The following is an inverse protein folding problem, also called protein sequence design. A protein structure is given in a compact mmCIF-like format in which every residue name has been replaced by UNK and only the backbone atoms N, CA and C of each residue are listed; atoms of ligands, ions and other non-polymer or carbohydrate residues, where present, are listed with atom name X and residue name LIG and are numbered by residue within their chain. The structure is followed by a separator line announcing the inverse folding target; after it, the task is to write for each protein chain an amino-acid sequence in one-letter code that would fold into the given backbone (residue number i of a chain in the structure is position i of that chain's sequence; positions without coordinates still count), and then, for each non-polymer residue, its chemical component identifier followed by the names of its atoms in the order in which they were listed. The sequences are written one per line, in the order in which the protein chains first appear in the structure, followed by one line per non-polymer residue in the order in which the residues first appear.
data_IF_064920801610
#
_entry.id   IF_064920801610
#
_cell.length_a   1.000
_cell.length_b   1.000
_cell.length_c   1.000
_cell.angle_alpha   90.00
_cell.angle_beta   90.00
_cell.angle_gamma   90.00
#
_symmetry.space_group_name_H-M   'P 1'
#
loop_
_entity.id
_entity.type
_entity.pdbx_description
1 polymer ?
#
# COMPACT_ATOMS: atom_id res chain seq x y z
N UNK A 1 13.61 12.87 -0.53
CA UNK A 1 12.36 12.04 -0.79
C UNK A 1 11.03 12.93 -1.05
N UNK A 2 10.30 11.81 -2.32
CA UNK A 2 9.36 12.89 -2.94
C UNK A 2 7.95 12.59 -2.77
N UNK A 3 6.78 12.97 -2.86
CA UNK A 3 5.42 12.67 -2.84
C UNK A 3 4.64 12.73 -4.36
N UNK A 4 4.24 11.80 -4.85
CA UNK A 4 3.40 11.98 -6.00
C UNK A 4 2.06 11.70 -5.66
N UNK A 5 0.69 12.40 -6.51
CA UNK A 5 -0.22 11.48 -6.57
C UNK A 5 0.07 10.10 -7.67
N UNK A 6 -0.98 9.28 -7.17
CA UNK A 6 -1.00 7.65 -7.78
C UNK A 6 -2.51 7.28 -7.87
N UNK A 7 -2.25 6.50 -8.86
CA UNK A 7 -3.89 5.72 -9.49
C UNK A 7 -3.81 4.24 -9.32
N UNK A 8 -4.66 4.00 -8.44
CA UNK A 8 -4.05 2.50 -8.04
C UNK A 8 -4.75 1.81 -9.87
N UNK A 9 -3.86 0.34 -10.16
CA UNK A 9 -4.25 -0.16 -11.12
C UNK A 9 -4.95 -1.45 -10.80
N UNK A 10 -4.29 -2.54 -9.51
CA UNK A 10 -4.49 -3.35 -8.96
C UNK A 10 -3.48 -3.86 -7.58
N UNK A 11 -4.53 -4.47 -6.51
CA UNK A 11 -3.82 -4.89 -5.08
C UNK A 11 -3.01 -6.05 -5.73
N UNK A 12 -1.71 -6.02 -5.51
CA UNK A 12 -1.30 -7.53 -5.85
C UNK A 12 -1.12 -8.32 -4.36
N UNK A 13 -0.88 -8.17 -3.06
CA UNK A 13 -1.29 -8.37 -1.98
C UNK A 13 -1.57 -6.88 -0.98
N UNK A 14 -1.24 -7.77 0.17
CA UNK A 14 -1.81 -6.59 1.30
C UNK A 14 -0.35 -5.71 1.69
N UNK A 15 0.28 -5.98 0.90
CA UNK A 15 1.78 -5.23 1.35
C UNK A 15 2.46 -4.64 -0.04
N UNK A 16 1.38 -5.02 -1.49
CA UNK A 16 1.90 -5.00 -2.53
C UNK A 16 1.05 -4.27 -3.68
N UNK A 17 1.09 -3.30 -4.41
CA UNK A 17 0.01 -3.07 -5.17
C UNK A 17 0.48 -2.72 -6.69
N UNK A 18 -0.09 -2.64 -7.63
CA UNK A 18 0.66 -1.89 -9.15
C UNK A 18 -0.35 -0.48 -9.10
N UNK A 19 0.52 0.11 -9.90
CA UNK A 19 0.05 1.98 -9.26
C UNK A 19 0.76 2.37 -10.87
N UNK A 20 -0.36 3.69 -11.17
CA UNK A 20 0.16 4.39 -12.39
C UNK A 20 0.80 6.02 -11.09
N UNK A 21 1.97 6.38 -11.78
CA UNK A 21 2.27 7.28 -10.97
C UNK A 21 2.58 8.43 -11.39
N UNK A 22 1.75 10.06 -11.28
CA UNK A 22 1.58 11.09 -11.68
C UNK A 22 3.23 11.70 -10.90
N UNK A 23 3.94 11.69 -12.84
CA UNK A 23 5.51 12.35 -12.49
C UNK A 23 5.46 13.55 -12.97
N UNK A 24 3.94 14.34 -12.81
CA UNK A 24 3.57 16.09 -13.65
C UNK A 24 3.98 16.05 -15.03
N UNK A 25 3.33 17.01 -15.58
CA UNK A 25 3.64 17.63 -16.87
C UNK A 25 2.80 16.26 -17.52
N UNK A 26 1.71 15.83 -17.35
CA UNK A 26 1.04 14.68 -18.26
C UNK A 26 2.14 13.91 -18.45
N UNK A 27 3.33 13.63 -17.73
CA UNK A 27 4.00 12.25 -17.44
C UNK A 27 3.68 11.37 -16.10
N UNK A 28 3.46 10.25 -16.67
CA UNK A 28 3.33 9.19 -15.72
C UNK A 28 3.70 7.81 -15.77
N UNK A 29 3.56 6.98 -15.10
CA UNK A 29 5.06 5.35 -15.22
C UNK A 29 3.83 4.81 -13.94
N UNK A 30 4.04 3.56 -14.59
CA UNK A 30 3.34 2.22 -14.28
C UNK A 30 4.35 1.16 -12.97
N UNK A 31 3.78 1.14 -11.87
CA UNK A 31 4.91 0.23 -11.44
C UNK A 31 4.33 -0.21 -10.31
N UNK A 32 5.11 -1.15 -9.62
CA UNK A 32 4.71 -1.80 -8.73
C UNK A 32 5.34 -1.65 -7.44
N UNK A 33 4.90 -1.20 -6.21
CA UNK A 33 4.69 -0.47 -5.23
C UNK A 33 4.74 -1.69 -3.98
N UNK A 34 5.95 -1.52 -3.44
CA UNK A 34 6.34 -2.02 -2.21
C UNK A 34 5.74 -1.44 -0.49
N UNK A 35 4.75 -1.91 0.11
CA UNK A 35 4.76 -1.16 1.25
C UNK A 35 6.01 -1.08 2.35
N UNK A 36 6.77 0.12 2.45
CA UNK A 36 7.45 0.31 3.33
C UNK A 36 7.57 -0.04 4.58
N UNK A 37 8.88 -0.57 5.38
CA UNK A 37 8.07 -1.11 6.77
C UNK A 37 7.20 -1.91 6.98
N UNK A 38 5.98 -2.84 6.35
CA UNK A 38 5.54 -3.80 6.55
C UNK A 38 5.58 -4.85 5.78
N UNK A 39 5.09 -6.27 6.57
CA UNK A 39 5.22 -7.63 5.83
C UNK A 39 3.68 -8.32 5.68
N UNK A 40 2.94 -8.17 4.89
CA UNK A 40 1.69 -8.87 5.05
C UNK A 40 1.69 -10.10 4.60
N UNK A 41 0.83 -10.98 5.42
CA UNK A 41 1.09 -12.53 5.02
C UNK A 41 0.82 -12.48 3.12
N UNK A 42 0.92 -13.69 2.48
CA UNK A 42 0.61 -13.98 1.58
C UNK A 42 -0.56 -14.68 1.02
N UNK A 43 -0.97 -14.03 0.00
CA UNK A 43 -2.19 -14.41 -0.65
C UNK A 43 -1.98 -15.34 -1.58
N UNK A 44 -1.18 -15.92 -2.30
CA UNK A 44 -0.95 -17.24 -3.17
C UNK A 44 0.08 -18.14 -2.70
N UNK A 45 -0.03 -18.07 -1.48
CA UNK A 45 0.47 -19.76 -0.90
C UNK A 45 -0.67 -20.95 -0.81
N UNK A 46 0.07 -21.45 -0.82
CA UNK A 46 -0.14 -23.29 -0.27
C UNK A 46 -0.93 -23.42 1.07
N UNK A 47 -0.58 -22.97 2.33
CA UNK A 47 -1.49 -22.37 3.43
C UNK A 47 -2.51 -21.88 3.44
N UNK A 48 -3.34 -22.76 3.66
CA UNK A 48 -5.06 -22.18 3.66
C UNK A 48 -5.04 -20.90 4.45
N UNK A 49 -4.37 -21.09 5.90
CA UNK A 49 -4.13 -20.30 7.24
C UNK A 49 -3.55 -18.98 6.80
N UNK A 50 -2.47 -19.02 6.12
CA UNK A 50 -2.06 -17.75 5.51
C UNK A 50 -2.43 -17.02 4.73
N UNK A 51 -3.04 -17.80 3.34
CA UNK A 51 -3.95 -17.51 2.43
C UNK A 51 -5.15 -17.21 2.77
N UNK A 52 -5.54 -17.26 3.95
CA UNK A 52 -6.77 -16.33 4.16
C UNK A 52 -6.61 -15.15 4.97
N UNK A 53 -5.59 -15.14 5.97
CA UNK A 53 -5.06 -13.77 6.40
C UNK A 53 -4.48 -12.97 5.37
N UNK A 54 -3.47 -13.28 3.88
CA UNK A 54 -3.35 -12.79 3.11
C UNK A 54 -4.27 -11.86 2.34
N UNK A 55 -5.32 -12.88 1.82
CA UNK A 55 -6.61 -12.45 1.29
C UNK A 55 -7.35 -11.23 1.88
N UNK A 56 -7.37 -11.77 3.57
CA UNK A 56 -7.92 -10.19 4.19
C UNK A 56 -7.44 -8.98 4.47
N UNK A 57 -5.62 -9.31 4.39
CA UNK A 57 -5.29 -8.12 4.48
C UNK A 57 -5.29 -7.51 2.84
N UNK A 58 -5.29 -8.16 1.56
CA UNK A 58 -5.33 -7.54 0.42
C UNK A 58 -6.86 -6.96 0.19
N UNK A 59 -8.10 -7.79 0.81
CA UNK A 59 -9.24 -7.09 0.67
C UNK A 59 -9.65 -5.37 1.52
N UNK A 60 -8.39 -5.61 2.58
CA UNK A 60 -8.23 -4.01 3.45
C UNK A 60 -7.87 -3.31 2.98
N UNK A 61 -6.92 -3.55 1.78
CA UNK A 61 -6.10 -2.78 0.84
C UNK A 61 -7.19 -2.08 -0.21
N UNK A 62 -8.10 -3.04 -0.67
CA UNK A 62 -8.61 -2.43 -1.64
C UNK A 62 -9.57 -1.61 -1.20
N UNK A 63 -10.31 -2.13 -0.39
CA UNK A 63 -11.53 -0.98 0.75
C UNK A 63 -10.95 0.45 1.15
N UNK A 64 -9.20 0.97 1.43
CA UNK A 64 -8.64 1.63 2.16
C UNK A 64 -8.61 2.69 1.05
N UNK A 65 -7.93 1.80 -0.45
CA UNK A 65 -7.59 2.69 -1.54
C UNK A 65 -9.02 3.15 -2.86
N UNK A 66 -9.63 2.15 -2.52
CA UNK A 66 -10.76 2.35 -3.33
C UNK A 66 -11.40 2.92 -2.71
N UNK A 67 -12.19 3.56 -1.48
CA UNK A 67 -12.89 4.60 -0.62
C UNK A 67 -12.36 5.84 -0.69
N UNK A 68 -11.07 5.71 -1.21
CA UNK A 68 -10.69 7.80 -1.01
C UNK A 68 -10.41 8.38 -2.60
N UNK A 69 -10.62 9.36 -2.42
CA UNK A 69 -10.58 10.17 -3.69
C UNK A 69 -8.94 10.52 -4.53
N UNK A 70 -7.44 10.88 -3.24
CA UNK A 70 -6.94 10.79 -3.51
C UNK A 70 -5.68 10.02 -2.74
N UNK A 71 -4.81 8.91 -3.66
CA UNK A 71 -4.11 8.28 -2.94
C UNK A 71 -2.61 9.09 -3.01
N UNK A 72 -1.10 9.19 -2.19
CA UNK A 72 -0.41 10.01 -2.03
C UNK A 72 0.76 8.71 -2.12
N UNK A 73 1.69 8.33 -2.60
CA UNK A 73 3.10 7.69 -2.66
C UNK A 73 4.32 8.90 -1.72
N UNK A 74 4.52 8.58 -0.44
CA UNK A 74 5.88 8.89 -0.26
C UNK A 74 6.88 7.95 -0.84
N UNK A 75 7.51 8.57 -1.76
CA UNK A 75 8.73 7.44 -2.35
C UNK A 75 9.97 7.38 -1.41
N UNK A 76 10.19 6.07 -0.82
CA UNK A 76 11.82 5.80 -0.48
C UNK A 76 12.80 5.44 -1.18
N UNK A 77 12.23 5.35 -2.39
CA UNK A 77 13.55 4.66 -3.52
C UNK A 77 12.63 3.00 -4.06
N UNK A 78 13.97 2.66 -4.96
CA UNK A 78 13.81 1.17 -5.54
C UNK A 78 14.79 0.36 -4.62
N UNK A 79 13.46 -0.43 -4.38
CA UNK A 79 13.86 -1.93 -3.68
C UNK A 79 14.50 -2.75 -4.69
N UNK A 80 14.36 -3.85 -4.07
CA UNK A 80 14.86 -5.66 -5.02
C UNK A 80 14.03 -5.42 -5.90
N UNK A 81 14.76 -5.80 -7.54
CA UNK A 81 14.03 -6.24 -8.90
C UNK A 81 13.21 -5.22 -8.81
N UNK A 82 13.38 -3.88 -8.74
CA UNK A 82 12.99 -3.05 -9.11
C UNK A 82 11.43 -2.22 -8.89
N UNK A 83 11.25 -2.74 -7.51
CA UNK A 83 10.12 -2.09 -7.07
C UNK A 83 9.93 -0.77 -6.21
N UNK A 84 9.31 0.05 -6.07
CA UNK A 84 9.32 0.96 -5.80
C UNK A 84 8.70 0.98 -4.12
N UNK A 85 9.82 1.16 -3.30
CA UNK A 85 8.94 1.18 -2.20
C UNK A 85 8.70 2.32 -1.55
N UNK A 86 7.52 1.94 -0.83
CA UNK A 86 7.15 3.81 -0.27
C UNK A 86 5.98 3.45 0.72
N UNK A 87 5.42 4.88 1.08
CA UNK A 87 4.29 4.79 2.25
C UNK A 87 3.24 5.18 2.03
N UNK A 88 1.78 5.18 1.75
CA UNK A 88 0.97 5.59 0.71
C UNK A 88 0.06 5.84 1.86
N UNK A 89 -0.38 7.28 1.95
CA UNK A 89 -1.52 7.73 2.43
C UNK A 89 -3.08 8.50 1.61
N UNK A 90 -4.03 7.83 2.67
CA UNK A 90 -4.90 8.81 2.16
C UNK A 90 -5.95 9.44 3.28
N UNK A 91 -6.59 10.25 2.41
CA UNK A 91 -7.92 11.04 3.36
C UNK A 91 -8.59 9.97 3.68
N UNK A 92 -8.98 10.02 5.00
CA UNK A 92 -10.12 9.37 5.76
C UNK A 92 -11.12 10.42 6.14
N UNK A 93 -12.58 10.02 6.20
CA UNK A 93 -13.19 11.36 6.62
C UNK A 93 -13.81 10.90 8.21
N UNK A 94 -13.46 11.46 9.42
CA UNK A 94 -14.07 10.76 10.65
C UNK A 94 -15.59 11.04 10.29
N UNK A 95 -16.20 10.56 11.57
CA UNK A 95 -17.33 10.68 12.07
C UNK A 95 -18.13 11.97 12.17
N UNK A 96 -17.16 12.90 12.01
CA UNK A 96 -17.34 14.64 12.48
C UNK A 96 -17.65 15.07 11.05
N UNK A 97 -17.21 14.29 9.99
CA UNK A 97 -16.75 15.13 8.75
C UNK A 97 -15.01 15.81 8.32
N UNK A 98 -14.35 15.23 9.30
CA UNK A 98 -12.76 16.09 9.57
C UNK A 98 -12.15 15.06 8.66
N UNK A 99 -11.37 15.89 7.42
CA UNK A 99 -10.77 14.82 6.67
C UNK A 99 -9.42 14.60 7.13
N UNK A 100 -8.47 13.33 7.43
CA UNK A 100 -7.10 13.21 8.14
C UNK A 100 -6.68 12.53 6.72
N UNK A 101 -5.35 13.03 7.10
CA UNK A 101 -4.25 12.07 5.96
C UNK A 101 -3.64 10.71 6.51
N UNK A 102 -4.13 9.70 6.36
CA UNK A 102 -3.67 8.57 6.83
C UNK A 102 -2.39 7.77 6.48
N UNK A 103 -1.42 7.32 6.87
CA UNK A 103 -0.87 6.02 6.57
C UNK A 103 -1.25 4.82 6.48
N UNK A 104 -1.81 4.49 5.16
CA UNK A 104 -2.34 3.03 4.99
C UNK A 104 -1.18 1.82 5.43
N UNK A 105 -0.17 2.30 5.65
CA UNK A 105 1.18 1.18 5.81
C UNK A 105 0.97 1.26 7.47
N UNK A 106 0.47 1.98 8.30
CA UNK A 106 0.37 2.05 9.82
C UNK A 106 -1.05 1.72 10.00
N UNK A 107 -2.09 1.51 8.97
CA UNK A 107 -3.26 1.10 9.65
C UNK A 107 -3.14 -0.23 9.31
N UNK A 108 -2.43 -0.66 8.41
CA UNK A 108 -2.34 -2.37 8.50
C UNK A 108 -1.64 -2.68 9.74
N UNK A 109 -0.72 -1.90 9.95
CA UNK A 109 -0.01 -2.79 11.10
C UNK A 109 -1.01 -2.77 12.39
N UNK A 110 -1.41 -1.56 12.42
CA UNK A 110 -2.79 -1.36 13.68
C UNK A 110 -3.71 -2.06 13.53
N UNK A 111 -4.32 -2.97 12.50
CA UNK A 111 -5.12 -3.20 12.31
C UNK A 111 -4.59 -5.14 12.38
N UNK A 112 -3.59 -5.13 12.42
CA UNK A 112 -3.38 -6.97 12.43
C UNK A 112 -3.15 -7.30 11.08
N UNK A 113 -3.34 -6.50 10.20
CA UNK A 113 -3.53 -7.24 8.56
C UNK A 113 -1.84 -7.72 8.06
N UNK A 114 -0.72 -6.77 8.95
CA UNK A 114 0.36 -6.67 8.96
C UNK A 114 1.43 -6.80 9.53
N UNK A 115 2.98 -6.53 9.56
CA UNK A 115 3.64 -6.68 10.53
C UNK A 115 4.51 -5.74 10.40
N UNK A 116 5.64 -4.99 11.46
CA UNK A 116 6.58 -4.28 11.44
C UNK A 116 7.89 -4.94 10.37
N UNK A 117 8.32 -4.42 9.21
CA UNK A 117 9.41 -5.17 8.65
C UNK A 117 10.40 -4.34 8.04
N UNK A 118 11.67 -4.35 8.46
CA UNK A 118 12.83 -3.42 8.17
C UNK A 118 13.98 -4.25 7.19
N UNK A 119 13.77 -5.36 6.30
CA UNK A 119 14.23 -5.79 5.63
C UNK A 119 15.38 -6.64 6.21
N UNK A 120 14.91 -7.50 7.11
CA UNK A 120 15.55 -8.99 7.42
C UNK A 120 14.91 -9.80 6.96
N UNK A 121 15.70 -10.85 7.42
CA UNK A 121 15.24 -11.90 7.18
C UNK A 121 13.37 -12.74 7.05
N UNK A 122 12.49 -12.81 6.09
CA UNK A 122 11.29 -13.56 6.90
C UNK A 122 11.39 -14.80 7.37
#
# INVERSE_FOLDING_TARGET
MYTYNIELLKVVDGDTIDAKIDLGFDVSVKKRVRFLGVNAPESRTRDLEEKAKGLAAKDRVKQLLEGTKTIQLKSHGVGKYGRCLGELHIDIVDGQEKMTLESVNELLIKEGHAVEYHGGKR
#
